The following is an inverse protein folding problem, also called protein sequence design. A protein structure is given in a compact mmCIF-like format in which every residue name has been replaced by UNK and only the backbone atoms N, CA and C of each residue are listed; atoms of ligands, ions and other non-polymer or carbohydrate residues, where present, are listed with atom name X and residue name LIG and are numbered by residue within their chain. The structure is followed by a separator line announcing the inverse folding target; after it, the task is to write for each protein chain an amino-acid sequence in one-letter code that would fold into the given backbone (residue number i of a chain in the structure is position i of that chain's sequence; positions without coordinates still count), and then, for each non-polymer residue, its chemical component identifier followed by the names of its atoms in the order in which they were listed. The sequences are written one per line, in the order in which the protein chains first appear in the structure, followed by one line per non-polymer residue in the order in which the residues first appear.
data_IF_112763756767
#
_entry.id   IF_112763756767
#
_cell.length_a   1.000
_cell.length_b   1.000
_cell.length_c   1.000
_cell.angle_alpha   90.00
_cell.angle_beta   90.00
_cell.angle_gamma   90.00
#
_symmetry.space_group_name_H-M   'P 1'
#
loop_
_entity.id
_entity.type
_entity.pdbx_description
1 polymer ?
#
# COMPACT_ATOMS: atom_id res chain seq x y z
N UNK A 1 42.59 -139.94 90.31
CA UNK A 1 41.57 -141.35 90.46
C UNK A 1 42.12 -142.84 89.84
N UNK A 2 42.75 -143.59 90.92
CA UNK A 2 41.86 -144.54 91.90
C UNK A 2 41.00 -145.73 90.72
N UNK A 3 41.22 -146.48 90.30
CA UNK A 3 40.41 -147.68 90.59
C UNK A 3 39.85 -148.01 91.71
N UNK A 4 38.41 -147.15 92.12
CA UNK A 4 37.93 -147.92 93.02
C UNK A 4 37.00 -148.71 92.48
N UNK A 5 37.46 -149.94 93.09
CA UNK A 5 36.24 -151.39 93.16
C UNK A 5 35.16 -150.66 93.11
N UNK A 6 34.26 -151.05 92.33
CA UNK A 6 32.26 -150.82 92.30
C UNK A 6 32.22 -152.05 92.75
N UNK A 7 31.84 -152.08 94.17
CA UNK A 7 31.42 -152.51 95.03
C UNK A 7 29.61 -152.94 94.58
N UNK A 8 29.24 -153.63 93.62
CA UNK A 8 28.50 -154.07 92.39
C UNK A 8 26.95 -153.83 93.11
N UNK A 9 26.84 -152.64 93.06
CA UNK A 9 25.38 -152.17 94.11
C UNK A 9 24.29 -152.67 93.64
N UNK A 10 24.30 -154.07 94.88
CA UNK A 10 23.02 -154.88 94.43
C UNK A 10 21.83 -154.65 95.31
N UNK A 11 20.95 -154.67 94.17
CA UNK A 11 19.39 -154.40 95.01
C UNK A 11 18.81 -155.59 95.00
N UNK A 12 17.69 -155.82 95.86
CA UNK A 12 16.80 -157.34 96.27
C UNK A 12 16.00 -157.08 94.91
N UNK A 13 15.78 -158.23 93.97
CA UNK A 13 14.75 -158.78 93.31
C UNK A 13 13.32 -158.29 93.43
N UNK A 14 13.26 -157.36 92.98
CA UNK A 14 11.52 -157.41 93.67
C UNK A 14 10.52 -158.56 93.14
N UNK A 15 10.85 -159.86 93.08
CA UNK A 15 9.83 -160.75 92.94
C UNK A 15 10.58 -161.48 94.06
N UNK A 16 11.64 -162.34 93.90
CA UNK A 16 12.16 -163.28 94.79
C UNK A 16 13.45 -162.50 96.45
N UNK A 17 13.36 -161.60 96.05
CA UNK A 17 14.48 -160.75 97.36
C UNK A 17 16.08 -160.56 96.80
N UNK A 18 16.29 -162.05 95.78
CA UNK A 18 17.84 -162.29 95.57
C UNK A 18 18.57 -161.11 95.33
N UNK A 19 19.84 -160.60 95.64
CA UNK A 19 20.46 -159.26 95.17
C UNK A 19 20.94 -159.40 93.69
N UNK A 20 20.42 -158.34 92.96
CA UNK A 20 20.89 -158.17 91.89
C UNK A 20 21.53 -157.19 91.70
N UNK A 21 22.97 -157.30 91.06
CA UNK A 21 23.82 -156.32 90.73
C UNK A 21 23.19 -155.64 89.65
N UNK A 22 23.51 -154.14 90.43
CA UNK A 22 22.94 -152.91 89.61
C UNK A 22 24.25 -152.70 88.10
N UNK A 23 24.25 -151.66 87.02
CA UNK A 23 24.60 -151.63 86.12
C UNK A 23 25.52 -149.90 87.03
N UNK A 24 26.71 -150.11 86.53
CA UNK A 24 27.41 -148.69 87.33
C UNK A 24 27.18 -147.54 86.15
N UNK A 25 26.47 -148.05 85.23
CA UNK A 25 25.98 -146.68 83.56
C UNK A 25 24.71 -146.46 83.71
N UNK A 26 24.60 -145.20 83.34
CA UNK A 26 23.00 -144.20 83.54
C UNK A 26 22.11 -145.29 82.90
N UNK A 27 20.51 -145.20 83.37
CA UNK A 27 19.51 -145.23 83.19
C UNK A 27 18.64 -146.54 83.83
N UNK A 28 17.78 -146.50 83.88
CA UNK A 28 16.78 -147.56 85.09
C UNK A 28 17.36 -148.68 85.29
N UNK A 29 17.59 -148.57 86.29
CA UNK A 29 18.10 -149.80 87.52
C UNK A 29 17.41 -151.68 87.11
N UNK A 30 18.17 -152.62 87.44
CA UNK A 30 17.63 -153.73 87.04
C UNK A 30 16.23 -154.18 88.47
N UNK A 31 15.19 -154.29 88.40
CA UNK A 31 14.41 -154.40 89.31
C UNK A 31 14.13 -155.55 89.48
N UNK A 32 14.89 -156.73 88.49
CA UNK A 32 14.47 -158.15 88.72
C UNK A 32 15.67 -158.73 88.71
N UNK A 33 15.74 -160.11 88.84
CA UNK A 33 16.56 -161.29 88.13
C UNK A 33 16.58 -161.63 86.65
N UNK A 34 18.20 -161.52 86.56
CA UNK A 34 17.99 -161.56 85.04
C UNK A 34 19.18 -163.22 84.55
N UNK A 35 19.62 -163.34 85.49
CA UNK A 35 20.09 -164.60 86.03
C UNK A 35 19.22 -166.09 85.60
N UNK A 36 17.58 -165.92 85.42
CA UNK A 36 16.61 -166.64 85.68
C UNK A 36 16.10 -166.66 84.49
N UNK A 37 16.35 -166.51 82.84
CA UNK A 37 15.52 -166.06 81.91
C UNK A 37 14.62 -164.96 81.82
N UNK A 38 14.64 -163.89 83.02
CA UNK A 38 13.38 -163.55 82.84
C UNK A 38 12.10 -163.56 84.24
N UNK A 39 12.09 -165.02 84.10
CA UNK A 39 10.96 -165.79 84.90
C UNK A 39 10.65 -164.64 85.67
N UNK A 40 11.42 -163.83 87.05
CA UNK A 40 11.28 -163.10 88.20
C UNK A 40 10.40 -161.97 87.76
N UNK A 41 10.53 -161.68 86.41
CA UNK A 41 10.07 -160.11 85.50
C UNK A 41 8.56 -160.87 85.32
N UNK A 42 8.64 -162.08 84.33
CA UNK A 42 6.87 -162.59 84.40
C UNK A 42 5.97 -163.06 85.34
N UNK A 43 6.73 -163.75 86.29
CA UNK A 43 5.84 -163.95 87.72
C UNK A 43 5.73 -162.66 88.41
N UNK A 44 6.51 -161.80 88.29
CA UNK A 44 5.96 -160.39 89.08
C UNK A 44 4.82 -159.55 87.82
N UNK A 45 5.07 -160.24 86.53
CA UNK A 45 3.86 -159.56 85.66
C UNK A 45 2.83 -160.20 85.51
N UNK A 46 2.41 -161.56 86.28
CA UNK A 46 1.31 -162.65 86.11
C UNK A 46 0.63 -162.12 87.30
N UNK A 47 1.63 -162.35 88.53
CA UNK A 47 0.95 -161.60 89.86
C UNK A 47 0.50 -160.72 89.96
N UNK A 48 0.74 -159.34 88.87
CA UNK A 48 0.16 -158.27 88.99
C UNK A 48 -1.08 -157.97 87.98
N UNK A 49 -0.39 -159.14 86.91
CA UNK A 49 -1.95 -158.93 86.17
C UNK A 49 -3.07 -159.97 86.82
N UNK A 50 -2.80 -160.57 87.76
CA UNK A 50 -3.99 -161.27 88.57
C UNK A 50 -4.47 -160.65 89.79
N UNK A 51 -3.77 -160.26 90.10
CA UNK A 51 -4.22 -159.09 91.32
C UNK A 51 -5.45 -157.71 90.79
N UNK A 52 -4.51 -157.07 89.45
CA UNK A 52 -5.62 -156.17 88.53
C UNK A 52 -7.09 -156.65 88.23
N UNK A 53 -6.80 -158.25 88.00
CA UNK A 53 -8.44 -158.47 87.44
C UNK A 53 -8.96 -159.40 89.15
N UNK A 54 -8.50 -159.17 90.34
CA UNK A 54 -9.05 -160.16 91.34
C UNK A 54 -10.19 -158.75 91.57
N UNK A 55 -11.15 -159.53 91.69
CA UNK A 55 -12.60 -158.25 92.14
C UNK A 55 -12.75 -158.34 93.49
N UNK A 56 -13.35 -157.14 94.21
CA UNK A 56 -13.75 -156.55 95.48
C UNK A 56 -11.95 -155.84 95.63
N UNK A 57 -11.84 -155.78 97.15
CA UNK A 57 -10.79 -154.89 97.64
C UNK A 57 -9.49 -155.45 97.48
N UNK A 58 -9.11 -156.32 96.87
CA UNK A 58 -7.81 -157.11 96.91
C UNK A 58 -7.20 -156.22 95.60
N UNK A 59 -7.94 -156.24 94.56
CA UNK A 59 -8.31 -155.69 93.28
C UNK A 59 -7.83 -154.01 93.05
N UNK A 60 -8.29 -153.47 94.46
CA UNK A 60 -8.44 -151.99 95.09
C UNK A 60 -6.61 -151.66 95.42
N UNK A 61 -6.54 -152.57 96.44
CA UNK A 61 -5.36 -152.44 96.75
C UNK A 61 -4.42 -152.15 95.62
N UNK A 62 -4.36 -153.26 94.76
CA UNK A 62 -3.32 -153.68 93.95
C UNK A 62 -3.24 -152.27 93.05
N UNK A 63 -4.73 -151.55 92.83
CA UNK A 63 -4.65 -150.60 91.72
C UNK A 63 -3.68 -149.34 92.63
N UNK A 64 -4.29 -149.12 94.01
CA UNK A 64 -3.65 -148.03 94.72
C UNK A 64 -2.09 -148.33 94.98
N UNK A 65 -1.61 -149.43 95.23
CA UNK A 65 -0.36 -149.79 94.96
C UNK A 65 0.54 -149.22 93.53
N UNK A 66 -0.42 -149.50 92.75
CA UNK A 66 0.31 -149.16 91.10
C UNK A 66 0.09 -147.80 91.20
N UNK A 67 -0.29 -146.93 92.13
CA UNK A 67 -0.55 -145.22 92.17
C UNK A 67 0.59 -145.49 92.55
N UNK A 68 1.07 -145.75 94.19
CA UNK A 68 2.07 -145.27 94.61
C UNK A 68 3.89 -145.41 93.94
N UNK A 69 3.77 -146.68 93.11
CA UNK A 69 4.74 -147.00 92.52
C UNK A 69 4.87 -145.84 91.09
N UNK A 70 3.84 -145.35 90.75
CA UNK A 70 3.71 -144.09 89.59
C UNK A 70 4.03 -143.09 89.97
N UNK A 71 3.47 -142.15 91.96
CA UNK A 71 4.26 -141.37 92.31
C UNK A 71 5.62 -141.37 92.84
N UNK A 72 6.36 -142.80 93.13
CA UNK A 72 7.74 -142.69 93.55
C UNK A 72 8.16 -142.69 92.43
N UNK A 73 8.00 -143.09 91.10
CA UNK A 73 8.60 -142.64 89.99
C UNK A 73 8.33 -140.93 89.34
N UNK A 74 7.12 -140.66 89.69
CA UNK A 74 7.38 -139.03 89.32
C UNK A 74 8.25 -138.25 90.62
N UNK A 75 7.81 -138.64 92.08
CA UNK A 75 9.05 -137.91 92.65
C UNK A 75 10.43 -138.36 92.82
N UNK A 76 10.78 -139.39 91.99
CA UNK A 76 11.94 -139.14 91.44
C UNK A 76 12.59 -138.68 90.14
N UNK A 77 11.29 -138.66 89.32
CA UNK A 77 11.86 -137.79 88.51
C UNK A 77 11.70 -136.38 88.65
N UNK A 78 10.98 -135.78 89.69
CA UNK A 78 11.02 -134.70 90.18
C UNK A 78 11.98 -133.93 91.20
N UNK A 79 12.92 -134.88 91.76
CA UNK A 79 13.94 -135.16 92.16
C UNK A 79 14.94 -134.97 91.64
N UNK A 80 15.03 -135.72 90.58
CA UNK A 80 16.00 -135.62 89.38
C UNK A 80 16.18 -134.53 88.53
N UNK A 81 15.39 -133.91 88.40
CA UNK A 81 15.33 -132.39 87.76
C UNK A 81 15.32 -131.48 88.31
N UNK A 82 14.98 -131.05 89.50
CA UNK A 82 14.76 -130.42 91.10
C UNK A 82 16.62 -130.35 91.07
N UNK A 83 17.20 -131.35 90.90
CA UNK A 83 18.70 -131.29 91.11
C UNK A 83 19.27 -131.25 90.37
N UNK A 84 18.84 -131.16 89.00
CA UNK A 84 19.72 -130.52 87.57
C UNK A 84 19.57 -129.04 87.64
N UNK A 85 18.65 -128.78 88.12
CA UNK A 85 18.00 -126.99 88.05
C UNK A 85 19.07 -126.32 89.40
N UNK A 86 18.77 -127.01 90.40
CA UNK A 86 19.19 -126.47 91.60
C UNK A 86 20.73 -127.09 91.77
N UNK A 87 21.35 -127.98 91.14
CA UNK A 87 22.72 -127.62 91.39
C UNK A 87 23.27 -126.55 91.31
N UNK A 88 24.36 -126.51 91.98
CA UNK A 88 25.14 -125.08 91.86
C UNK A 88 26.08 -125.24 89.85
N UNK A 89 25.81 -126.16 88.92
CA UNK A 89 26.01 -126.59 87.70
C UNK A 89 24.50 -125.69 87.14
N UNK A 90 23.55 -126.64 87.64
CA UNK A 90 21.84 -126.14 87.22
C UNK A 90 21.93 -124.65 87.15
N UNK A 91 22.42 -123.65 88.23
CA UNK A 91 22.62 -122.35 88.43
C UNK A 91 23.17 -121.65 88.00
N UNK A 92 24.52 -122.18 87.78
CA UNK A 92 25.65 -121.36 86.99
C UNK A 92 25.20 -121.39 85.43
N UNK A 93 24.34 -123.05 84.53
CA UNK A 93 24.01 -122.09 83.22
C UNK A 93 22.60 -121.92 83.05
N UNK A 94 21.82 -121.71 84.29
CA UNK A 94 20.96 -120.57 84.68
C UNK A 94 21.22 -118.68 84.24
N UNK A 95 22.75 -118.79 84.90
CA UNK A 95 23.44 -117.52 85.02
C UNK A 95 23.62 -117.32 83.94
N UNK A 96 24.46 -118.16 83.08
CA UNK A 96 25.04 -118.16 82.33
C UNK A 96 24.16 -117.69 81.19
N UNK A 97 23.12 -118.37 80.95
CA UNK A 97 21.94 -117.99 80.21
C UNK A 97 21.71 -117.06 80.16
N UNK A 98 20.93 -116.47 81.48
CA UNK A 98 20.61 -114.84 81.20
C UNK A 98 21.82 -113.72 80.91
N UNK A 99 23.08 -114.08 81.38
CA UNK A 99 24.04 -113.05 81.30
C UNK A 99 24.25 -113.18 79.63
N UNK A 100 24.13 -114.25 78.91
CA UNK A 100 24.44 -114.00 77.42
C UNK A 100 23.02 -113.42 76.67
N UNK A 101 21.84 -113.58 77.22
CA UNK A 101 20.49 -112.93 76.64
C UNK A 101 20.83 -111.57 77.28
N UNK A 102 21.02 -111.34 77.95
CA UNK A 102 20.96 -109.71 78.39
C UNK A 102 22.69 -108.87 78.25
N UNK A 103 23.45 -109.89 77.92
CA UNK A 103 24.93 -108.93 76.59
C UNK A 103 24.00 -108.92 75.60
N UNK A 104 23.04 -109.82 74.85
CA UNK A 104 22.31 -109.54 74.01
C UNK A 104 21.63 -108.39 73.32
N UNK A 105 20.79 -108.69 74.64
CA UNK A 105 19.87 -107.07 74.73
C UNK A 105 20.88 -105.75 74.88
N UNK A 106 22.02 -105.79 75.90
CA UNK A 106 22.40 -104.45 75.50
C UNK A 106 23.31 -104.07 74.60
N UNK A 107 23.61 -105.35 73.54
CA UNK A 107 24.14 -105.23 72.06
C UNK A 107 23.35 -104.64 71.45
N UNK A 108 21.93 -104.69 71.36
CA UNK A 108 21.11 -104.39 70.76
C UNK A 108 21.04 -103.43 70.68
N UNK A 109 20.68 -102.94 72.51
CA UNK A 109 20.29 -101.70 72.66
C UNK A 109 21.31 -100.45 72.08
N UNK A 110 22.50 -100.82 72.23
CA UNK A 110 23.51 -100.42 72.12
C UNK A 110 23.70 -99.83 70.35
N UNK A 111 23.49 -100.88 69.82
CA UNK A 111 22.88 -100.83 67.98
C UNK A 111 22.11 -99.57 67.60
N UNK A 112 20.39 -99.65 68.53
CA UNK A 112 19.89 -99.29 68.01
C UNK A 112 19.89 -97.69 68.18
N UNK A 113 20.31 -97.37 69.40
CA UNK A 113 21.18 -95.98 69.68
C UNK A 113 22.30 -95.56 68.94
N UNK A 114 23.23 -95.90 68.72
CA UNK A 114 24.10 -95.78 67.21
C UNK A 114 23.52 -95.89 66.12
N UNK A 115 22.82 -96.10 65.76
CA UNK A 115 21.76 -96.18 64.42
C UNK A 115 21.05 -94.72 64.47
N UNK A 116 20.02 -95.00 65.93
CA UNK A 116 19.47 -93.60 66.11
C UNK A 116 20.04 -92.06 66.05
N UNK A 117 21.34 -92.02 66.37
CA UNK A 117 22.62 -91.49 66.28
C UNK A 117 22.78 -90.94 64.97
N UNK A 118 23.23 -92.31 63.89
CA UNK A 118 22.85 -91.99 62.64
C UNK A 118 22.69 -91.11 61.87
N UNK A 119 21.08 -91.74 62.22
CA UNK A 119 20.11 -91.10 61.64
C UNK A 119 19.61 -89.68 61.98
N UNK A 120 20.17 -89.08 63.15
CA UNK A 120 19.98 -87.90 63.45
C UNK A 120 21.31 -86.74 63.18
N UNK A 121 22.11 -87.23 62.82
CA UNK A 121 23.45 -87.02 62.35
C UNK A 121 23.28 -86.46 61.02
N UNK A 122 22.30 -87.55 60.24
CA UNK A 122 21.74 -87.45 58.51
C UNK A 122 21.06 -86.57 58.08
N UNK A 123 20.01 -86.35 59.32
CA UNK A 123 18.80 -85.56 59.36
C UNK A 123 19.44 -84.17 59.85
N UNK A 124 20.13 -84.11 60.52
CA UNK A 124 20.69 -82.39 61.14
C UNK A 124 21.08 -81.87 59.47
N UNK A 125 22.25 -82.90 59.03
CA UNK A 125 23.13 -82.77 57.63
C UNK A 125 21.79 -82.31 56.74
N UNK A 126 21.00 -83.06 56.80
CA UNK A 126 19.88 -82.72 55.37
C UNK A 126 19.38 -81.74 55.57
N UNK A 127 18.97 -81.16 57.35
CA UNK A 127 18.27 -79.59 57.28
C UNK A 127 19.25 -78.64 56.89
N UNK A 128 20.50 -78.64 57.45
CA UNK A 128 21.44 -77.61 57.05
C UNK A 128 21.46 -77.50 56.12
N UNK A 129 21.95 -78.30 55.04
CA UNK A 129 21.41 -78.02 53.18
C UNK A 129 20.51 -77.84 52.94
N UNK A 130 19.01 -78.52 53.47
CA UNK A 130 18.06 -77.63 52.80
C UNK A 130 17.62 -75.93 53.22
N UNK A 131 18.55 -75.23 54.52
CA UNK A 131 18.43 -74.25 54.85
C UNK A 131 19.51 -73.26 53.89
N UNK A 132 20.59 -73.89 53.80
CA UNK A 132 21.05 -73.38 52.88
C UNK A 132 20.82 -73.10 51.40
N UNK A 133 20.33 -74.29 50.77
CA UNK A 133 19.22 -74.15 49.54
C UNK A 133 18.25 -72.99 49.06
N UNK A 134 17.77 -73.28 50.56
CA UNK A 134 16.42 -72.20 51.12
C UNK A 134 17.01 -70.63 50.83
N UNK A 135 18.21 -70.31 51.48
CA UNK A 135 19.45 -68.88 51.82
C UNK A 135 19.34 -68.79 50.45
N UNK A 136 19.79 -69.51 49.45
CA UNK A 136 20.28 -69.06 47.68
C UNK A 136 19.55 -68.84 47.19
N UNK A 137 18.18 -70.01 47.04
CA UNK A 137 17.28 -69.42 46.32
C UNK A 137 15.96 -68.16 46.26
N UNK A 138 16.97 -67.61 47.85
CA UNK A 138 16.24 -66.52 48.45
C UNK A 138 17.16 -64.93 48.28
N UNK A 139 18.36 -65.02 47.46
CA UNK A 139 19.12 -64.18 47.42
C UNK A 139 18.75 -64.08 45.82
N UNK A 140 18.85 -65.43 45.16
CA UNK A 140 18.53 -65.16 43.67
C UNK A 140 17.27 -64.74 43.20
N UNK A 141 16.01 -65.20 43.76
CA UNK A 141 15.38 -64.26 43.95
C UNK A 141 15.10 -62.87 44.00
N UNK A 142 16.20 -62.49 44.88
CA UNK A 142 15.84 -60.86 45.27
C UNK A 142 17.08 -60.03 44.70
N UNK A 143 17.62 -60.66 44.18
CA UNK A 143 18.71 -60.42 42.74
C UNK A 143 17.65 -60.30 41.48
N UNK A 144 17.38 -61.04 41.47
CA UNK A 144 16.33 -61.26 39.91
C UNK A 144 15.53 -60.01 40.10
N UNK A 145 14.79 -59.91 41.35
CA UNK A 145 13.87 -58.40 41.59
C UNK A 145 14.75 -57.54 41.66
N UNK A 146 15.52 -57.07 41.89
CA UNK A 146 16.62 -55.59 42.08
C UNK A 146 16.89 -55.56 40.55
N UNK A 147 17.49 -56.98 39.67
CA UNK A 147 17.58 -56.56 38.10
C UNK A 147 16.29 -56.02 37.20
N UNK A 148 15.05 -56.90 37.48
CA UNK A 148 14.07 -56.33 37.23
C UNK A 148 13.76 -54.93 37.33
N UNK A 149 13.75 -54.56 38.48
CA UNK A 149 13.18 -53.03 38.83
C UNK A 149 14.01 -52.12 38.07
N UNK A 150 15.47 -52.85 38.17
CA UNK A 150 16.81 -51.94 37.16
C UNK A 150 16.23 -51.95 36.20
N UNK A 151 16.23 -52.64 35.08
CA UNK A 151 15.51 -52.43 33.47
C UNK A 151 14.37 -51.89 33.70
N UNK A 152 13.29 -52.07 34.63
CA UNK A 152 12.30 -51.17 34.30
C UNK A 152 12.17 -49.53 34.37
N UNK A 153 13.52 -49.20 35.62
CA UNK A 153 13.86 -48.08 35.33
C UNK A 153 14.90 -47.49 34.55
N UNK A 154 15.36 -47.98 33.95
CA UNK A 154 16.01 -47.96 32.29
C UNK A 154 15.45 -47.71 31.54
N UNK A 155 14.17 -48.68 31.22
CA UNK A 155 13.61 -48.46 30.10
C UNK A 155 12.55 -46.87 30.53
N UNK A 156 11.97 -46.77 31.60
CA UNK A 156 11.42 -45.20 31.92
C UNK A 156 12.34 -44.07 31.99
N UNK A 157 13.96 -44.50 31.95
CA UNK A 157 14.52 -43.28 31.22
C UNK A 157 14.68 -43.20 29.63
N UNK A 158 14.83 -44.48 29.21
CA UNK A 158 14.45 -44.77 28.09
C UNK A 158 13.64 -43.76 27.10
N UNK A 159 12.44 -44.11 27.64
CA UNK A 159 10.71 -43.59 27.14
C UNK A 159 11.01 -41.76 27.14
N UNK A 160 11.40 -41.72 28.83
CA UNK A 160 11.56 -40.39 28.70
C UNK A 160 12.45 -39.54 27.69
N UNK A 161 13.73 -39.86 27.53
CA UNK A 161 14.68 -39.59 26.27
C UNK A 161 14.04 -39.86 25.01
N UNK A 162 13.04 -40.55 24.86
CA UNK A 162 12.42 -40.65 23.41
C UNK A 162 11.37 -39.39 22.99
N UNK A 163 11.10 -39.97 24.22
CA UNK A 163 9.89 -38.71 24.23
C UNK A 163 10.26 -37.06 24.41
N UNK A 164 11.30 -36.51 24.95
CA UNK A 164 12.07 -35.54 24.88
C UNK A 164 12.64 -35.22 23.32
N UNK A 165 13.22 -36.52 22.80
CA UNK A 165 13.82 -36.36 21.25
C UNK A 165 12.29 -35.81 20.32
N UNK A 166 11.62 -36.64 20.46
CA UNK A 166 10.62 -36.13 19.47
C UNK A 166 9.76 -34.95 19.66
N UNK A 167 9.70 -34.28 21.21
CA UNK A 167 9.22 -32.99 21.08
C UNK A 167 10.06 -32.30 20.51
N UNK A 168 11.55 -32.00 20.98
CA UNK A 168 12.69 -31.63 20.14
C UNK A 168 12.20 -31.45 18.46
N UNK A 169 12.27 -32.57 17.96
CA UNK A 169 12.16 -32.80 16.53
C UNK A 169 11.05 -32.04 16.19
N UNK A 170 10.01 -31.92 16.74
CA UNK A 170 8.23 -31.45 16.52
C UNK A 170 8.71 -30.01 16.37
N UNK A 171 9.27 -29.76 17.60
CA UNK A 171 9.74 -28.37 17.66
C UNK A 171 10.88 -27.74 16.42
N UNK A 172 11.72 -27.80 16.03
CA UNK A 172 12.52 -27.98 15.19
C UNK A 172 11.83 -28.32 13.52
N UNK A 173 10.72 -29.16 13.30
CA UNK A 173 10.10 -28.83 12.55
C UNK A 173 9.18 -27.37 12.09
N UNK A 174 8.19 -27.06 13.75
CA UNK A 174 7.70 -25.87 13.69
C UNK A 174 8.26 -24.57 13.19
N UNK A 175 9.52 -24.64 13.93
CA UNK A 175 10.36 -23.74 13.64
C UNK A 175 11.41 -23.74 12.16
N UNK A 176 11.37 -24.42 11.63
CA UNK A 176 11.57 -24.87 9.93
C UNK A 176 10.67 -24.36 9.26
N UNK A 177 9.40 -24.87 9.58
CA UNK A 177 8.02 -24.50 8.92
C UNK A 177 7.79 -22.79 8.83
N UNK A 178 7.86 -22.50 10.11
CA UNK A 178 7.72 -20.80 10.24
C UNK A 178 8.87 -19.64 9.24
N UNK A 179 9.73 -20.77 8.91
CA UNK A 179 10.92 -20.00 8.46
C UNK A 179 11.19 -19.63 7.19
N UNK A 180 10.37 -21.25 6.39
CA UNK A 180 9.98 -21.03 5.34
C UNK A 180 8.48 -20.07 4.73
N UNK A 181 7.60 -20.02 5.63
CA UNK A 181 6.89 -19.20 5.70
C UNK A 181 7.14 -17.99 5.87
N UNK A 182 7.45 -17.59 6.32
CA UNK A 182 8.48 -16.36 6.27
C UNK A 182 9.60 -15.67 5.41
N UNK A 183 9.86 -16.77 4.60
CA UNK A 183 10.79 -16.29 3.63
C UNK A 183 9.56 -16.38 2.04
N UNK A 184 8.38 -17.20 2.16
CA UNK A 184 7.97 -16.54 1.05
C UNK A 184 7.56 -16.05 1.33
N UNK A 185 6.83 -15.59 2.50
CA UNK A 185 6.48 -14.18 2.42
C UNK A 185 7.11 -12.80 2.05
N UNK A 186 8.59 -12.95 2.75
CA UNK A 186 9.61 -11.78 1.86
C UNK A 186 9.72 -12.20 0.54
N UNK A 187 9.94 -13.03 0.02
CA UNK A 187 9.85 -12.95 -1.25
C UNK A 187 8.67 -12.34 -2.09
N UNK A 188 7.90 -12.95 -1.14
CA UNK A 188 6.09 -11.75 -2.19
C UNK A 188 6.34 -10.29 -1.94
N UNK A 189 6.48 -10.09 -0.72
CA UNK A 189 6.72 -8.80 -0.08
C UNK A 189 7.63 -8.48 -1.36
N UNK A 190 8.95 -8.85 -1.13
CA UNK A 190 10.02 -8.36 -2.47
C UNK A 190 9.20 -8.26 -3.79
N UNK A 191 8.57 -8.98 -4.39
CA UNK A 191 7.84 -8.98 -5.43
C UNK A 191 7.10 -8.16 -6.23
N UNK A 192 6.22 -7.88 -4.63
CA UNK A 192 5.32 -6.76 -4.98
C UNK A 192 6.03 -5.26 -4.82
N UNK A 193 7.11 -5.35 -4.27
CA UNK A 193 7.92 -3.48 -4.61
C UNK A 193 8.60 -3.51 -5.77
N UNK A 194 8.83 -4.79 -6.24
CA UNK A 194 9.30 -4.74 -7.63
C UNK A 194 8.52 -3.99 -8.34
N UNK A 195 6.98 -4.67 -8.98
CA UNK A 195 6.25 -4.16 -9.07
C UNK A 195 5.67 -2.89 -8.93
N UNK A 196 5.31 -2.61 -7.84
CA UNK A 196 5.43 -0.89 -7.76
C UNK A 196 6.45 -0.23 -8.05
N UNK A 197 7.50 -0.22 -7.99
CA UNK A 197 9.05 0.06 -8.92
C UNK A 197 8.91 0.02 -9.68
N UNK A 198 7.88 -0.44 -10.92
CA UNK A 198 8.28 -0.72 -11.73
C UNK A 198 6.92 0.10 -12.40
N UNK A 199 5.60 -0.02 -11.58
CA UNK A 199 4.67 1.15 -11.78
C UNK A 199 4.57 2.75 -11.58
N UNK A 200 5.89 2.92 -10.73
CA UNK A 200 6.56 4.31 -10.37
C UNK A 200 7.41 4.91 -11.44
N UNK A 201 7.89 4.09 -11.78
CA UNK A 201 8.96 4.16 -13.08
C UNK A 201 8.15 4.20 -14.71
N UNK A 202 6.74 3.51 -14.26
CA UNK A 202 6.22 4.21 -15.67
C UNK A 202 5.13 5.15 -15.45
N UNK A 203 5.03 5.66 -14.64
CA UNK A 203 4.38 7.08 -14.08
C UNK A 203 5.10 7.87 -14.36
N UNK A 204 6.30 7.95 -13.92
CA UNK A 204 7.47 8.72 -14.17
C UNK A 204 8.10 9.24 -15.17
N UNK A 205 7.92 8.23 -16.45
CA UNK A 205 8.13 8.38 -17.45
C UNK A 205 6.94 8.96 -18.16
N UNK A 206 5.75 8.56 -18.14
CA UNK A 206 4.20 9.57 -18.92
C UNK A 206 4.14 11.18 -18.07
N UNK A 207 4.86 11.24 -16.99
CA UNK A 207 4.91 12.59 -16.58
C UNK A 207 5.49 12.90 -16.80
N UNK A 208 6.83 12.95 -17.29
CA UNK A 208 8.22 13.04 -18.22
C UNK A 208 7.68 13.42 -19.83
N UNK A 209 7.11 12.34 -20.06
CA UNK A 209 6.59 12.55 -21.59
C UNK A 209 5.72 14.02 -21.63
N UNK A 210 4.39 13.65 -20.84
CA UNK A 210 3.45 15.13 -20.63
C UNK A 210 3.85 16.23 -20.68
N UNK A 211 4.97 16.59 -19.43
CA UNK A 211 6.03 17.90 -19.83
C UNK A 211 6.67 18.14 -21.06
N UNK A 212 7.01 17.14 -21.52
CA UNK A 212 7.77 17.31 -22.52
C UNK A 212 7.02 17.80 -24.02
N UNK A 213 5.47 17.13 -24.05
CA UNK A 213 4.32 18.18 -24.40
C UNK A 213 4.23 19.00 -24.35
N UNK A 214 3.78 19.26 -23.14
CA UNK A 214 3.08 20.55 -22.67
C UNK A 214 4.31 22.04 -22.41
N UNK A 215 5.25 21.54 -22.68
CA UNK A 215 7.04 22.40 -23.24
C UNK A 215 6.56 22.83 -24.94
N UNK A 216 6.74 21.67 -25.33
CA UNK A 216 6.30 21.78 -26.94
C UNK A 216 5.11 22.92 -27.10
N UNK A 217 4.14 22.35 -26.86
CA UNK A 217 2.56 23.32 -26.72
C UNK A 217 3.13 24.46 -26.46
N UNK A 218 3.55 24.88 -25.48
CA UNK A 218 4.34 26.13 -24.58
C UNK A 218 4.79 26.97 -25.55
N UNK A 219 6.22 26.02 -26.29
CA UNK A 219 6.81 26.95 -27.37
C UNK A 219 5.97 27.50 -28.63
N UNK A 220 5.32 26.50 -29.31
CA UNK A 220 4.05 26.80 -30.18
C UNK A 220 3.02 27.54 -30.01
N UNK A 221 2.63 27.49 -28.66
CA UNK A 221 1.86 29.11 -28.25
C UNK A 221 3.02 29.90 -28.50
N UNK A 222 4.00 30.42 -27.84
CA UNK A 222 4.88 31.03 -27.62
C UNK A 222 4.91 32.04 -28.89
N UNK A 223 5.43 31.14 -30.58
CA UNK A 223 5.59 31.48 -31.44
C UNK A 223 4.49 31.99 -32.26
N UNK A 224 3.01 31.54 -32.11
CA UNK A 224 1.43 31.39 -32.39
C UNK A 224 1.63 32.93 -31.40
N UNK A 225 1.98 33.79 -30.71
CA UNK A 225 1.79 34.67 -29.97
C UNK A 225 2.64 36.02 -30.62
N UNK A 226 3.81 35.60 -30.97
CA UNK A 226 4.60 36.63 -32.08
C UNK A 226 4.03 36.86 -33.40
N UNK A 227 3.39 35.80 -33.96
CA UNK A 227 3.29 35.87 -35.51
C UNK A 227 2.12 36.42 -35.55
N UNK A 228 1.09 36.44 -34.31
CA UNK A 228 -0.11 37.40 -34.32
C UNK A 228 0.26 38.43 -33.71
N UNK A 229 1.38 38.99 -33.00
CA UNK A 229 2.11 40.11 -32.68
C UNK A 229 2.34 41.08 -33.87
N UNK A 230 3.29 40.00 -34.94
CA UNK A 230 3.26 40.38 -36.08
C UNK A 230 2.80 40.61 -37.21
N UNK A 231 1.88 39.98 -37.39
CA UNK A 231 0.30 40.29 -38.00
C UNK A 231 -0.36 41.86 -37.34
N UNK A 232 -0.43 41.74 -36.32
CA UNK A 232 -0.68 42.96 -35.98
C UNK A 232 -0.30 44.40 -35.90
N UNK A 233 1.44 43.89 -35.62
CA UNK A 233 2.18 45.24 -36.09
C UNK A 233 2.14 45.73 -37.13
N UNK A 234 1.73 44.79 -38.44
CA UNK A 234 1.87 45.03 -39.78
C UNK A 234 0.65 45.16 -40.46
N UNK A 235 -0.29 44.95 -40.07
CA UNK A 235 -1.71 45.62 -39.87
C UNK A 235 -1.68 47.02 -39.37
N UNK A 236 -0.91 47.06 -38.17
CA UNK A 236 -1.05 48.61 -37.66
C UNK A 236 -0.13 49.71 -38.67
N UNK A 237 1.17 48.90 -39.41
CA UNK A 237 1.75 49.71 -39.97
C UNK A 237 1.19 50.43 -41.24
N UNK A 238 0.32 49.17 -42.13
CA UNK A 238 -0.66 49.14 -42.92
C UNK A 238 -1.56 50.05 -42.85
N UNK A 239 -2.19 50.14 -41.71
CA UNK A 239 -2.99 51.26 -41.49
C UNK A 239 -2.30 52.21 -41.02
N UNK A 240 -1.46 52.93 -40.74
CA UNK A 240 -0.68 54.12 -40.53
C UNK A 240 -0.26 54.41 -41.91
N UNK A 241 -0.17 53.85 -42.25
CA UNK A 241 0.45 53.58 -44.07
C UNK A 241 -1.03 54.34 -44.72
N UNK A 242 -1.69 54.05 -44.84
CA UNK A 242 -3.19 54.43 -45.40
C UNK A 242 -4.05 55.54 -44.82
N UNK A 243 -3.68 55.31 -43.46
CA UNK A 243 -4.15 57.08 -42.68
C UNK A 243 -3.24 58.14 -43.36
N UNK A 244 -1.85 57.69 -43.25
CA UNK A 244 -0.77 58.46 -43.88
C UNK A 244 -1.08 58.91 -45.80
N UNK A 245 -1.54 58.32 -46.70
CA UNK A 245 -2.33 58.18 -47.80
C UNK A 245 -3.07 59.17 -47.81
N UNK A 246 -4.20 58.51 -46.58
CA UNK A 246 -5.74 59.29 -46.49
C UNK A 246 -5.19 60.82 -46.01
N UNK A 247 -4.45 61.39 -45.55
CA UNK A 247 -3.95 62.58 -44.78
C UNK A 247 -3.20 63.22 -46.56
N UNK A 248 -2.53 62.62 -46.74
CA UNK A 248 -2.04 63.46 -47.92
C UNK A 248 -3.17 63.71 -49.11
N UNK A 249 -4.33 62.69 -49.04
CA UNK A 249 -4.78 62.86 -50.09
C UNK A 249 -6.43 63.88 -49.52
N UNK A 250 -6.45 64.16 -48.54
CA UNK A 250 -7.47 65.20 -47.86
C UNK A 250 -6.49 66.49 -47.88
N UNK A 251 -5.22 66.45 -47.66
CA UNK A 251 -4.16 67.78 -48.27
C UNK A 251 -3.85 68.38 -49.48
N UNK A 252 -3.95 66.99 -50.22
CA UNK A 252 -4.05 67.44 -52.31
C UNK A 252 -5.54 67.99 -52.07
N UNK A 253 -6.63 67.62 -51.67
CA UNK A 253 -8.27 67.76 -52.26
C UNK A 253 -8.32 68.94 -51.66
N UNK A 254 -7.87 69.21 -50.17
CA UNK A 254 -7.65 71.00 -49.66
C UNK A 254 -7.15 72.01 -50.38
N UNK A 255 -5.64 71.77 -50.72
CA UNK A 255 -5.04 72.36 -51.75
C UNK A 255 -5.65 72.50 -52.76
N UNK A 256 -6.04 71.55 -53.69
CA UNK A 256 -7.89 71.35 -54.86
C UNK A 256 -8.84 72.71 -55.00
N UNK A 257 -9.32 72.16 -53.14
CA UNK A 257 -10.09 73.04 -52.64
C UNK A 257 -10.02 74.74 -52.46
N UNK A 258 -8.59 74.97 -52.39
CA UNK A 258 -7.94 76.05 -51.89
C UNK A 258 -7.57 76.91 -53.53
N UNK A 259 -7.11 75.95 -54.04
CA UNK A 259 -6.92 76.52 -55.54
C UNK A 259 -8.57 76.84 -56.48
N UNK A 260 -9.40 75.89 -56.10
CA UNK A 260 -10.92 76.54 -56.71
C UNK A 260 -11.44 77.56 -56.15
N UNK A 261 -11.08 77.49 -54.75
CA UNK A 261 -11.20 78.85 -53.90
C UNK A 261 -10.56 80.11 -54.27
N UNK A 262 -9.36 80.17 -54.81
CA UNK A 262 -8.51 81.35 -55.55
C UNK A 262 -9.13 81.17 -56.54
N UNK A 263 -9.77 80.42 -57.66
CA UNK A 263 -9.77 80.53 -58.61
C UNK A 263 -11.42 81.36 -58.69
N UNK A 264 -12.30 81.11 -58.18
CA UNK A 264 -13.69 81.40 -57.62
C UNK A 264 -13.26 83.00 -56.71
N UNK A 265 -12.65 83.18 -56.04
CA UNK A 265 -12.42 84.45 -55.85
C UNK A 265 -11.26 85.46 -56.65
N UNK A 266 -11.19 84.95 -57.40
CA UNK A 266 -10.10 85.61 -58.83
C UNK A 266 -11.45 86.08 -59.85
N UNK A 267 -12.34 85.26 -60.22
CA UNK A 267 -13.37 85.28 -61.03
C UNK A 267 -14.31 86.55 -60.92
N UNK A 268 -14.80 86.45 -59.04
CA UNK A 268 -15.32 87.36 -58.23
C UNK A 268 -15.15 88.67 -58.32
N UNK A 269 -13.72 89.23 -58.38
CA UNK A 269 -12.83 90.21 -58.41
C UNK A 269 -12.68 90.65 -59.53
N UNK A 270 -12.41 89.80 -60.86
CA UNK A 270 -12.71 89.74 -62.25
C UNK A 270 -14.25 90.80 -62.41
N UNK A 271 -15.69 90.11 -61.71
CA UNK A 271 -17.02 90.59 -61.63
C UNK A 271 -16.93 92.10 -60.92
N UNK A 272 -16.51 92.41 -59.84
CA UNK A 272 -16.51 93.42 -59.10
C UNK A 272 -15.70 94.47 -60.10
N UNK A 273 -14.48 94.38 -60.65
CA UNK A 273 -13.57 95.11 -61.32
C UNK A 273 -14.31 95.30 -62.50
N UNK A 274 -15.45 94.93 -63.38
CA UNK A 274 -16.32 94.41 -64.65
C UNK A 274 -17.35 95.44 -64.07
N UNK A 275 -18.34 94.87 -63.25
CA UNK A 275 -18.97 96.05 -62.65
C UNK A 275 -18.47 97.72 -62.62
N UNK A 276 -17.15 97.90 -61.64
CA UNK A 276 -16.90 99.20 -61.57
C UNK A 276 -16.26 99.82 -62.87
N UNK A 277 -15.83 99.08 -63.87
CA UNK A 277 -15.71 99.53 -65.03
C UNK A 277 -17.06 99.91 -65.82
N UNK A 278 -18.12 99.21 -65.55
CA UNK A 278 -19.39 99.53 -66.10
C UNK A 278 -20.29 100.44 -65.64
N UNK A 279 -20.47 101.03 -64.41
CA UNK A 279 -20.27 102.30 -63.73
C UNK A 279 -19.41 103.68 -64.04
N UNK A 280 -18.05 103.57 -64.39
CA UNK A 280 -17.14 103.89 -64.51
C UNK A 280 -17.68 104.89 -66.01
N UNK A 281 -17.72 103.63 -66.83
CA UNK A 281 -18.19 103.92 -68.46
C UNK A 281 -19.97 104.87 -68.81
N UNK A 282 -20.61 104.14 -67.53
CA UNK A 282 -21.86 104.78 -67.50
C UNK A 282 -22.11 106.25 -66.89
N UNK A 283 -21.18 106.74 -65.82
CA UNK A 283 -21.07 108.01 -65.51
C UNK A 283 -20.65 109.05 -66.11
N UNK A 284 -19.68 108.61 -67.08
CA UNK A 284 -18.45 109.10 -68.19
C UNK A 284 -19.90 109.13 -69.04
N UNK A 285 -20.54 108.18 -69.76
CA UNK A 285 -21.77 108.83 -70.50
C UNK A 285 -22.47 109.23 -70.53
N UNK A 286 -22.94 109.48 -69.14
CA UNK A 286 -23.57 110.68 -68.49
C UNK A 286 -22.90 112.01 -68.43
N UNK A 287 -21.84 111.93 -68.20
CA UNK A 287 -21.06 113.40 -68.33
C UNK A 287 -20.82 114.02 -69.84
N UNK A 288 -20.79 112.86 -70.72
CA UNK A 288 -20.88 113.28 -72.16
C UNK A 288 -21.52 113.57 -73.03
N UNK A 289 -23.21 112.96 -72.22
CA UNK A 289 -24.40 113.07 -72.93
C UNK A 289 -24.93 114.61 -72.65
N UNK A 290 -24.49 115.05 -70.82
CA UNK A 290 -24.43 116.41 -70.48
C UNK A 290 -23.73 117.62 -71.74
N UNK A 291 -22.58 116.70 -71.47
CA UNK A 291 -21.59 117.69 -72.57
C UNK A 291 -22.06 118.41 -73.77
N UNK A 292 -22.40 117.06 -74.65
CA UNK A 292 -22.89 117.05 -75.64
C UNK A 292 -24.51 118.20 -75.47
N UNK A 293 -25.67 118.10 -75.01
CA UNK A 293 -26.45 118.58 -74.94
C UNK A 293 -26.16 120.46 -74.51
N UNK A 294 -24.79 120.60 -73.87
CA UNK A 294 -24.72 122.14 -73.73
C UNK A 294 -23.64 122.63 -75.05
N UNK A 295 -22.92 122.11 -75.37
CA UNK A 295 -22.14 122.18 -76.29
C UNK A 295 -23.22 122.50 -77.92
N UNK A 296 -24.58 121.61 -77.62
CA UNK A 296 -26.00 121.59 -78.59
C UNK A 296 -26.15 122.67 -78.46
N UNK A 297 -26.89 123.43 -77.27
CA UNK A 297 -27.63 124.51 -76.79
C UNK A 297 -26.51 125.64 -76.76
N UNK A 298 -25.41 125.96 -76.34
CA UNK A 298 -24.45 126.57 -76.98
C UNK A 298 -24.63 126.84 -78.51
N UNK A 299 -24.18 125.83 -79.12
CA UNK A 299 -24.53 125.96 -80.81
C UNK A 299 -25.68 126.57 -81.33
N UNK A 300 -26.74 126.21 -80.98
CA UNK A 300 -28.27 126.92 -81.18
C UNK A 300 -28.17 128.17 -81.11
N UNK A 301 -27.60 128.46 -79.52
CA UNK A 301 -27.67 129.89 -78.97
C UNK A 301 -26.93 130.94 -80.13
N UNK A 302 -25.58 130.33 -80.53
CA UNK A 302 -24.61 131.15 -81.38
C UNK A 302 -25.27 131.07 -82.78
N UNK A 303 -25.77 130.40 -83.41
CA UNK A 303 -26.73 130.39 -84.44
C UNK A 303 -27.34 131.29 -84.16
N UNK A 304 -28.95 131.84 -83.48
CA UNK A 304 -29.44 132.65 -83.39
C UNK A 304 -29.08 133.87 -83.24
N UNK A 305 -27.72 134.13 -82.44
CA UNK A 305 -26.94 135.44 -82.70
C UNK A 305 -26.59 135.85 -83.86
N UNK A 306 -25.99 134.35 -84.45
CA UNK A 306 -25.41 135.12 -85.77
C UNK A 306 -26.81 135.38 -86.94
N UNK A 307 -28.04 134.84 -86.97
CA UNK A 307 -28.84 135.27 -87.66
C UNK A 307 -29.85 136.03 -87.07
N UNK A 308 -29.30 136.96 -86.32
CA UNK A 308 -30.02 138.11 -85.59
C UNK A 308 -28.73 138.73 -85.78
N UNK A 309 -27.44 138.95 -86.29
CA UNK A 309 -26.89 139.63 -86.62
C UNK A 309 -26.41 139.99 -88.04
N UNK A 310 -26.64 138.94 -88.63
CA UNK A 310 -27.05 139.10 -90.43
C UNK A 310 -28.37 139.86 -90.57
N UNK A 311 -29.04 139.71 -89.95
CA UNK A 311 -30.75 140.54 -90.09
C UNK A 311 -30.78 142.16 -89.29
N UNK A 312 -29.58 142.27 -88.48
CA UNK A 312 -29.30 143.84 -87.66
C UNK A 312 -28.34 144.33 -89.12
N UNK A 313 -27.47 143.22 -89.66
CA UNK A 313 -26.66 143.93 -90.86
C UNK A 313 -27.16 144.57 -92.20
N UNK A 314 -28.32 144.05 -92.32
CA UNK A 314 -29.40 143.78 -93.41
C UNK A 314 -30.01 144.80 -93.24
N UNK A 315 -30.34 145.22 -91.91
CA UNK A 315 -31.53 146.85 -91.65
C UNK A 315 -30.30 148.03 -91.71
N UNK A 316 -29.10 147.88 -91.32
CA UNK A 316 -28.27 149.08 -91.20
C UNK A 316 -27.56 149.44 -92.85
N UNK A 317 -27.35 148.22 -93.69
CA UNK A 317 -27.07 148.36 -95.58
C UNK A 317 -28.65 149.09 -95.74
N UNK A 318 -29.54 148.74 -95.23
CA UNK A 318 -30.47 149.57 -96.02
C UNK A 318 -31.57 150.65 -95.34
N UNK A 319 -30.89 151.23 -94.33
CA UNK A 319 -30.96 152.66 -93.78
C UNK A 319 -29.86 153.02 -93.92
N UNK A 320 -28.60 152.99 -94.41
CA UNK A 320 -27.52 153.29 -95.06
C UNK A 320 -28.12 153.64 -95.94
N UNK A 321 -28.58 152.97 -96.68
CA UNK A 321 -28.90 153.17 -98.53
C UNK A 321 -30.19 153.89 -98.41
N UNK A 322 -30.96 153.80 -97.52
CA UNK A 322 -31.96 155.24 -97.67
C UNK A 322 -31.75 156.74 -97.24
N UNK A 323 -30.49 156.35 -95.83
CA UNK A 323 -29.82 157.98 -95.87
C UNK A 323 -29.15 158.39 -96.79
N UNK A 324 -28.47 157.75 -97.73
CA UNK A 324 -27.66 158.12 -98.67
C UNK A 324 -28.56 158.82 -99.64
N UNK A 325 -29.88 158.37 -100.25
CA UNK A 325 -31.07 158.30 -101.09
C UNK A 325 -31.95 159.81 -100.44
N UNK A 326 -31.55 159.68 -99.58
CA UNK A 326 -31.87 161.37 -98.82
C UNK A 326 -30.85 162.33 -98.61
N UNK A 327 -30.03 162.03 -98.70
CA UNK A 327 -28.44 162.88 -98.62
C UNK A 327 -28.42 163.51 -99.87
N UNK A 328 -28.72 162.35 -100.81
CA UNK A 328 -28.69 162.66 -102.57
C UNK A 328 -29.77 163.65 -102.89
N UNK A 329 -30.69 163.14 -102.33
CA UNK A 329 -31.81 163.92 -102.93
C UNK A 329 -32.18 165.69 -102.10
N UNK A 330 -31.58 165.41 -100.60
CA UNK A 330 -31.14 166.98 -100.25
C UNK A 330 -30.28 167.65 -100.48
N UNK A 331 -29.47 167.31 -101.52
CA UNK A 331 -28.32 168.13 -102.02
C UNK A 331 -28.95 168.50 -103.49
N UNK A 332 -29.90 167.47 -103.92
CA UNK A 332 -30.20 167.76 -105.43
C UNK A 332 -31.52 169.21 -105.05
N UNK A 333 -32.12 169.14 -103.83
CA UNK A 333 -33.40 170.43 -103.86
C UNK A 333 -32.43 171.34 -102.96
N UNK A 334 -30.55 171.24 -102.59
CA UNK A 334 -29.98 172.30 -101.81
C UNK A 334 -29.44 173.32 -103.38
N UNK A 335 -28.97 172.37 -104.49
CA UNK A 335 -28.59 172.73 -105.25
C UNK A 335 -29.37 173.07 -106.04
N UNK A 336 -31.02 172.92 -106.25
CA UNK A 336 -31.96 173.80 -107.09
C UNK A 336 -32.57 174.97 -105.95
N UNK A 337 -32.49 174.96 -104.66
CA UNK A 337 -32.36 176.18 -103.97
C UNK A 337 -31.06 177.51 -104.59
N UNK A 338 -29.87 176.74 -104.65
CA UNK A 338 -29.17 177.80 -104.99
C UNK A 338 -29.68 178.50 -106.56
N UNK A 339 -29.56 177.29 -106.92
CA UNK A 339 -29.31 177.75 -108.66
C UNK A 339 -30.92 179.11 -108.43
N UNK A 340 -31.97 178.76 -107.72
CA UNK A 340 -33.25 179.41 -107.51
C UNK A 340 -32.15 180.77 -107.05
N UNK A 341 -31.52 180.81 -106.08
CA UNK A 341 -31.06 181.95 -105.50
C UNK A 341 -30.61 182.80 -106.58
N UNK A 342 -29.16 182.29 -106.77
CA UNK A 342 -28.94 182.91 -108.14
C UNK A 342 -29.36 183.35 -109.36
N UNK A 343 -30.49 182.60 -109.99
CA UNK A 343 -31.55 182.87 -110.96
C UNK A 343 -32.15 183.77 -110.28
N UNK A 344 -32.63 184.43 -108.51
CA UNK A 344 -32.97 185.70 -108.38
C UNK A 344 -32.17 186.25 -108.33
N UNK A 345 -31.20 186.59 -107.94
CA UNK A 345 -29.76 187.23 -107.47
C UNK A 345 -29.44 187.91 -109.22
N UNK A 346 -29.65 187.17 -110.02
CA UNK A 346 -29.01 187.68 -111.63
C UNK A 346 -30.60 188.46 -111.36
N UNK A 347 -31.77 188.10 -111.49
CA UNK A 347 -33.26 188.88 -111.57
C UNK A 347 -33.03 189.84 -110.99
N UNK A 348 -32.78 190.76 -109.66
CA UNK A 348 -32.91 191.36 -108.86
C UNK A 348 -31.41 192.41 -109.48
N UNK A 349 -30.08 191.83 -109.77
CA UNK A 349 -29.45 193.18 -110.34
C UNK A 349 -29.54 193.39 -111.60
N UNK A 350 -30.40 192.42 -112.63
CA UNK A 350 -30.82 192.76 -113.97
C UNK A 350 -31.97 193.82 -113.55
N UNK A 351 -32.82 193.31 -112.94
CA UNK A 351 -34.18 194.52 -112.62
C UNK A 351 -33.01 196.47 -111.76
N UNK A 352 -31.90 195.84 -110.68
CA UNK A 352 -31.20 197.27 -110.10
C UNK A 352 -30.51 197.86 -112.00
N UNK A 353 -30.35 197.13 -113.49
CA UNK A 353 -29.90 197.68 -114.38
C UNK A 353 -31.14 198.42 -114.88
N UNK A 354 -32.47 197.38 -114.92
CA UNK A 354 -33.82 197.63 -115.80
C UNK A 354 -33.82 199.00 -115.05
N UNK A 355 -33.43 199.45 -113.65
CA UNK A 355 -33.91 200.71 -112.87
C UNK A 355 -32.46 202.46 -113.31
N UNK A 356 -32.67 202.09 -114.74
CA UNK A 356 -33.14 203.28 -115.42
C UNK A 356 -32.62 204.08 -114.32
N UNK A 357 -31.47 204.97 -114.77
CA UNK A 357 -31.57 206.32 -116.66
C UNK A 357 -33.05 206.94 -116.07
N UNK A 358 -33.97 206.89 -114.72
CA UNK A 358 -34.81 207.73 -115.12
C UNK A 358 -34.68 208.94 -113.73
N UNK A 359 -33.48 209.07 -113.37
CA UNK A 359 -33.11 210.05 -112.54
C UNK A 359 -31.81 210.11 -112.01
N UNK A 360 -31.15 211.11 -112.62
CA UNK A 360 -30.57 212.42 -112.68
C UNK A 360 -30.14 213.20 -111.54
N UNK A 361 -28.74 213.55 -111.94
CA UNK A 361 -28.07 214.71 -110.74
C UNK A 361 -27.42 214.24 -109.48
N UNK A 362 -26.51 213.86 -109.47
CA UNK A 362 -25.26 214.18 -108.63
C UNK A 362 -25.02 214.20 -107.03
N UNK A 363 -24.40 214.07 -106.12
CA UNK A 363 -22.59 213.16 -106.12
C UNK A 363 -22.07 212.91 -104.86
N UNK A 364 -21.03 212.15 -105.26
CA UNK A 364 -20.08 212.64 -104.35
C UNK A 364 -19.38 211.25 -102.77
N UNK A 365 -18.33 210.75 -103.55
CA UNK A 365 -17.51 210.14 -102.57
C UNK A 365 -17.61 209.03 -101.12
N UNK A 366 -16.91 208.96 -100.36
CA UNK A 366 -16.09 207.95 -100.49
C UNK A 366 -15.72 206.97 -99.67
N UNK A 367 -14.74 206.28 -99.30
CA UNK A 367 -14.34 204.98 -98.55
C UNK A 367 -14.68 205.21 -97.39
N UNK A 368 -15.21 204.68 -96.26
CA UNK A 368 -13.67 203.54 -95.70
C UNK A 368 -13.99 202.19 -95.24
N UNK A 369 -13.10 201.33 -94.63
CA UNK A 369 -13.15 199.94 -94.27
C UNK A 369 -13.13 199.79 -92.63
N UNK A 370 -13.23 198.35 -92.62
CA UNK A 370 -13.31 197.39 -91.48
C UNK A 370 -14.87 197.49 -90.13
N UNK A 371 -15.52 196.76 -89.00
CA UNK A 371 -14.47 196.49 -88.35
C UNK A 371 -14.70 195.10 -87.83
N UNK A 372 -13.79 194.37 -87.01
CA UNK A 372 -13.99 193.42 -85.88
C UNK A 372 -14.40 194.04 -84.76
N UNK A 373 -15.25 193.32 -83.64
CA UNK A 373 -15.12 192.03 -82.96
C UNK A 373 -16.36 191.17 -82.64
N UNK A 374 -16.65 190.25 -82.03
CA UNK A 374 -16.01 190.30 -80.22
C UNK A 374 -16.57 188.86 -79.58
N UNK A 375 -16.14 188.32 -78.69
CA UNK A 375 -16.10 187.56 -77.72
C UNK A 375 -16.83 186.85 -76.75
N UNK A 376 -17.32 185.84 -76.49
CA UNK A 376 -18.00 185.54 -75.28
C UNK A 376 -19.63 185.23 -75.35
N UNK A 377 -19.97 183.90 -74.56
CA UNK A 377 -19.64 183.03 -74.04
C UNK A 377 -20.24 181.80 -74.74
#
# INVERSE_FOLDING_TARGET
MTVQDSEAETRPCGHCGRPVPQRSSAGRPFRYCRDNDGECQRASRNVRMRHRQSPGLAGQVARTWEVVDRLDQLVGSLTEALHSEMSPAGVERQVAEVRAETSGQVAAAHAERDDARRDAEHAATAAAAAQQIAAAATAERDEARQQAEDAKRAAEEAGRRAQEAAAARDEAVRKATAAVALRERAESERDAAADDLEAARRELQDVRSARDTAERDLRTAIQDAKDLRGTVEAAQRRAQEELTAAREQVEQRSADAVREGQRAAAAERARDDAVEQARRAEADAVTAREALTAVLAERDTLRRTNEDLERSVDRAARDQADLERRLAFARADADTAQNRVAQLTSQVSDLAAALAALGAARPAAPAPAQPSPSDNS
#
